data_IF_557222738096
#
_entry.id   IF_557222738096
#
_cell.length_a   1.000
_cell.length_b   1.000
_cell.length_c   1.000
_cell.angle_alpha   90.00
_cell.angle_beta   90.00
_cell.angle_gamma   90.00
#
_symmetry.space_group_name_H-M   'P 1'
#
loop_
_entity.id
_entity.type
_entity.pdbx_description
1 polymer ?
#
# COMPACT_ATOMS: atom_id res chain seq x y z
N UNK A 1 -16.16 14.09 0.94
CA UNK A 1 -16.54 15.69 0.09
C UNK A 1 -15.49 15.92 -0.99
N UNK A 2 -13.76 16.19 -0.19
CA UNK A 2 -12.75 16.11 -1.42
C UNK A 2 -12.64 15.43 -2.26
N UNK A 3 -12.44 14.15 -2.37
CA UNK A 3 -12.40 13.01 -3.52
C UNK A 3 -13.40 12.80 -4.26
N UNK A 4 -14.72 13.50 -4.06
CA UNK A 4 -15.86 13.75 -4.70
C UNK A 4 -15.53 14.80 -5.71
N UNK A 5 -15.12 15.99 -5.27
CA UNK A 5 -14.76 17.39 -5.62
C UNK A 5 -14.06 17.15 -7.33
N UNK A 6 -13.12 16.47 -6.59
CA UNK A 6 -11.98 16.04 -7.25
C UNK A 6 -12.70 15.37 -9.11
N UNK A 7 -13.33 13.97 -8.33
CA UNK A 7 -13.97 13.30 -9.58
C UNK A 7 -14.67 14.03 -10.74
N UNK A 8 -15.80 14.90 -9.49
CA UNK A 8 -16.84 15.47 -10.40
C UNK A 8 -15.70 16.71 -10.88
N UNK A 9 -15.25 17.38 -10.71
CA UNK A 9 -14.95 18.60 -11.71
C UNK A 9 -13.66 17.71 -12.57
N UNK A 10 -12.77 16.82 -12.68
CA UNK A 10 -12.85 16.32 -13.65
C UNK A 10 -13.52 16.20 -15.16
N UNK A 11 -14.69 15.45 -14.72
CA UNK A 11 -15.73 14.98 -15.54
C UNK A 11 -16.63 16.62 -16.38
N UNK A 12 -16.45 17.81 -15.72
CA UNK A 12 -17.29 18.77 -16.09
C UNK A 12 -15.64 19.61 -16.67
N UNK A 13 -14.65 19.38 -16.78
CA UNK A 13 -13.93 20.19 -17.07
C UNK A 13 -13.88 20.12 -19.11
N UNK A 14 -14.45 18.77 -19.62
CA UNK A 14 -14.96 18.52 -20.83
C UNK A 14 -16.25 19.13 -21.08
N UNK A 15 -17.16 20.22 -20.44
CA UNK A 15 -17.83 20.50 -20.90
C UNK A 15 -18.21 21.96 -20.50
N UNK A 16 -17.75 22.32 -19.42
CA UNK A 16 -17.85 23.95 -18.65
C UNK A 16 -16.29 24.33 -18.57
N UNK A 17 -16.18 25.90 -18.54
CA UNK A 17 -14.90 26.52 -18.06
C UNK A 17 -14.89 26.67 -16.55
N UNK A 18 -13.41 26.48 -16.15
CA UNK A 18 -13.11 25.97 -14.72
C UNK A 18 -14.08 27.24 -13.93
N UNK A 19 -14.53 28.69 -14.00
CA UNK A 19 -15.13 29.63 -13.30
C UNK A 19 -16.73 29.07 -13.26
N UNK A 20 -17.42 28.42 -14.50
CA UNK A 20 -18.74 27.96 -14.38
C UNK A 20 -18.60 26.43 -13.09
N UNK A 21 -17.51 25.90 -13.13
CA UNK A 21 -17.59 24.63 -12.71
C UNK A 21 -17.70 25.10 -11.01
N UNK A 22 -16.47 25.74 -10.31
CA UNK A 22 -16.66 26.71 -9.16
C UNK A 22 -18.11 27.38 -8.73
N UNK A 23 -19.24 27.89 -9.60
CA UNK A 23 -19.92 28.40 -9.35
C UNK A 23 -21.39 27.18 -9.42
N UNK A 24 -21.31 26.34 -10.20
CA UNK A 24 -22.26 24.91 -10.24
C UNK A 24 -22.07 24.23 -8.81
N UNK A 25 -20.68 24.05 -8.49
CA UNK A 25 -20.10 23.34 -7.30
C UNK A 25 -21.07 24.07 -5.66
N UNK A 26 -20.33 25.10 -6.00
CA UNK A 26 -20.69 25.82 -4.90
C UNK A 26 -22.09 25.80 -4.61
N UNK A 27 -23.55 25.78 -5.45
CA UNK A 27 -24.83 25.57 -5.34
C UNK A 27 -25.00 23.88 -5.20
N UNK A 28 -23.92 23.11 -5.32
CA UNK A 28 -24.64 21.68 -5.32
C UNK A 28 -24.05 20.90 -4.08
N UNK A 29 -22.69 22.03 -3.19
CA UNK A 29 -22.30 21.45 -1.99
C UNK A 29 -22.95 22.28 -0.92
N UNK A 30 -23.93 23.03 -1.15
CA UNK A 30 -24.54 23.81 -0.08
C UNK A 30 -25.04 22.60 1.34
N UNK A 31 -25.30 21.58 0.67
CA UNK A 31 -26.58 21.10 1.86
C UNK A 31 -25.34 19.22 1.48
N UNK A 32 -24.42 19.60 1.85
CA UNK A 32 -23.69 18.33 1.59
C UNK A 32 -22.97 17.46 3.07
N UNK A 33 -24.03 17.96 4.15
CA UNK A 33 -23.76 17.67 5.36
C UNK A 33 -22.77 18.65 5.82
N UNK A 34 -21.52 19.27 5.33
CA UNK A 34 -20.34 20.27 5.96
C UNK A 34 -20.15 21.39 5.61
N UNK A 35 -20.00 22.39 5.79
CA UNK A 35 -19.53 23.40 5.13
C UNK A 35 -18.15 23.36 4.58
N UNK A 36 -18.17 23.31 3.14
CA UNK A 36 -17.25 23.44 2.14
C UNK A 36 -17.05 25.08 1.66
N UNK A 37 -15.27 25.52 2.10
CA UNK A 37 -15.06 26.28 1.93
C UNK A 37 -15.01 26.70 0.78
N UNK A 38 -15.01 27.97 -0.02
CA UNK A 38 -14.97 28.24 -1.74
C UNK A 38 -13.86 27.64 -1.94
N UNK A 39 -12.24 28.32 -1.01
CA UNK A 39 -11.02 28.00 -1.67
C UNK A 39 -10.47 26.31 -1.56
N UNK A 40 -11.82 25.02 -1.49
CA UNK A 40 -11.91 24.26 -1.51
C UNK A 40 -11.91 23.63 -3.13
N UNK A 41 -13.09 24.02 -2.85
CA UNK A 41 -13.88 23.98 -4.81
C UNK A 41 -12.65 24.60 -5.46
N UNK A 42 -12.39 25.38 -5.69
CA UNK A 42 -11.32 26.26 -6.53
C UNK A 42 -9.96 25.49 -6.63
N UNK A 43 -9.45 24.82 -5.08
CA UNK A 43 -8.21 23.99 -5.41
C UNK A 43 -8.49 22.50 -6.17
N UNK A 44 -9.81 22.16 -5.97
CA UNK A 44 -10.04 20.92 -6.70
C UNK A 44 -9.98 20.92 -7.74
N UNK A 45 -10.77 22.42 -8.85
CA UNK A 45 -11.04 22.43 -9.87
C UNK A 45 -9.48 23.06 -10.34
N UNK A 46 -8.58 23.35 -9.76
CA UNK A 46 -7.52 23.74 -10.46
C UNK A 46 -6.43 22.09 -10.89
N UNK A 47 -6.80 21.59 -9.63
CA UNK A 47 -5.78 20.76 -9.02
C UNK A 47 -6.53 19.13 -10.64
N UNK A 48 -7.56 18.98 -10.71
CA UNK A 48 -8.04 18.03 -11.49
C UNK A 48 -8.13 18.42 -13.37
N UNK A 49 -7.88 19.91 -13.39
CA UNK A 49 -7.67 20.39 -14.56
C UNK A 49 -6.49 19.12 -15.31
N UNK A 50 -5.08 19.03 -15.14
CA UNK A 50 -4.17 17.89 -15.60
C UNK A 50 -4.91 16.64 -16.09
N UNK A 51 -5.60 16.34 -15.36
CA UNK A 51 -6.64 14.94 -15.29
C UNK A 51 -7.97 14.75 -15.97
N UNK A 52 -8.02 16.10 -16.31
CA UNK A 52 -9.57 16.52 -16.99
C UNK A 52 -10.06 15.47 -18.13
N UNK A 53 -11.66 15.14 -17.84
CA UNK A 53 -12.30 13.91 -19.08
C UNK A 53 -11.99 14.55 -20.51
N UNK A 54 -11.79 14.62 -21.57
CA UNK A 54 -11.76 14.73 -22.77
C UNK A 54 -12.59 13.93 -23.13
N UNK A 55 -13.79 14.61 -24.08
CA UNK A 55 -14.67 13.42 -25.02
C UNK A 55 -14.35 13.49 -26.72
N UNK A 56 -14.06 12.36 -26.90
CA UNK A 56 -13.41 11.54 -28.00
C UNK A 56 -13.65 12.66 -29.21
N UNK A 57 -13.24 13.90 -30.00
CA UNK A 57 -13.27 14.60 -30.77
C UNK A 57 -12.25 15.52 -30.95
N UNK A 58 -11.51 15.00 -32.05
CA UNK A 58 -10.87 16.17 -32.39
C UNK A 58 -9.20 16.69 -31.54
N UNK A 59 -7.86 16.17 -31.94
CA UNK A 59 -6.73 16.65 -31.66
C UNK A 59 -6.44 16.22 -30.20
N UNK A 60 -6.52 14.72 -29.88
CA UNK A 60 -5.91 14.89 -28.34
C UNK A 60 -4.33 15.14 -28.14
N UNK A 61 -3.85 15.70 -27.39
CA UNK A 61 -2.60 15.69 -26.74
C UNK A 61 -2.55 14.29 -26.19
N UNK A 62 -1.12 13.72 -26.56
CA UNK A 62 -1.01 12.50 -25.86
C UNK A 62 -1.14 12.68 -24.52
N UNK A 63 -2.27 11.61 -24.36
CA UNK A 63 -2.70 11.25 -23.10
C UNK A 63 -0.90 10.83 -22.42
N UNK A 64 -1.00 11.41 -21.07
CA UNK A 64 -0.64 10.70 -20.46
C UNK A 64 -0.65 9.34 -19.77
N UNK A 65 0.32 8.29 -20.55
CA UNK A 65 0.05 7.25 -20.70
C UNK A 65 0.13 6.83 -19.46
N UNK A 66 -1.04 6.54 -18.76
CA UNK A 66 -0.89 5.74 -17.45
C UNK A 66 0.40 4.62 -17.17
N UNK A 67 0.97 4.91 -16.13
CA UNK A 67 2.52 4.25 -15.90
C UNK A 67 1.75 2.63 -15.65
N UNK A 68 0.79 2.65 -15.33
CA UNK A 68 0.60 1.22 -14.68
C UNK A 68 -0.91 0.81 -15.87
N UNK A 69 -0.82 -0.37 -15.88
CA UNK A 69 -1.75 -1.07 -16.98
C UNK A 69 -3.46 -0.90 -15.99
N UNK A 70 -4.29 -1.00 -16.93
CA UNK A 70 -5.63 -0.71 -15.81
C UNK A 70 -6.22 -2.29 -15.79
N UNK A 71 -7.36 -2.16 -15.00
CA UNK A 71 -7.60 -3.59 -14.45
C UNK A 71 -8.27 -4.54 -15.09
N UNK A 72 -7.79 -5.89 -15.26
CA UNK A 72 -8.72 -6.68 -16.38
C UNK A 72 -9.05 -7.63 -15.29
N UNK A 73 -10.40 -6.98 -15.43
CA UNK A 73 -11.67 -7.13 -14.68
C UNK A 73 -11.70 -9.07 -14.39
N UNK A 74 -11.73 -9.19 -15.80
CA UNK A 74 -12.22 -10.86 -16.50
C UNK A 74 -10.75 -11.91 -15.39
N UNK A 75 -9.60 -11.58 -16.05
CA UNK A 75 -8.73 -12.05 -15.24
C UNK A 75 -8.70 -12.48 -13.25
N UNK A 76 -8.60 -11.12 -13.15
CA UNK A 76 -9.33 -10.62 -11.61
C UNK A 76 -10.30 -11.68 -11.37
N UNK A 77 -12.02 -11.36 -11.84
CA UNK A 77 -12.46 -13.00 -11.42
C UNK A 77 -12.37 -13.89 -11.48
N UNK A 78 -11.90 -14.67 -12.79
CA UNK A 78 -11.15 -15.92 -12.43
C UNK A 78 -10.35 -16.64 -11.44
N UNK A 79 -9.31 -15.31 -11.44
CA UNK A 79 -7.97 -16.29 -10.17
C UNK A 79 -9.61 -15.79 -8.92
N UNK A 80 -10.41 -15.42 -8.48
CA UNK A 80 -11.17 -15.28 -7.40
C UNK A 80 -12.43 -16.20 -7.50
N UNK A 81 -12.62 -16.64 -8.20
CA UNK A 81 -13.71 -17.79 -8.70
C UNK A 81 -12.52 -18.97 -8.62
N UNK A 82 -11.85 -19.31 -9.04
CA UNK A 82 -10.87 -20.61 -8.86
C UNK A 82 -9.81 -20.71 -7.74
N UNK A 83 -9.79 -19.41 -7.12
CA UNK A 83 -8.62 -19.41 -5.80
C UNK A 83 -9.08 -19.90 -4.62
N UNK A 84 -8.48 -19.50 -3.44
CA UNK A 84 -8.49 -19.78 -2.33
C UNK A 84 -8.95 -18.20 -1.36
N UNK A 85 -9.63 -19.11 -0.34
CA UNK A 85 -9.94 -17.18 0.64
C UNK A 85 -8.73 -17.74 1.33
N UNK A 86 -9.52 -17.04 2.96
CA UNK A 86 -8.57 -16.76 3.81
C UNK A 86 -7.80 -17.56 4.80
N UNK A 87 -8.91 -19.11 4.77
CA UNK A 87 -8.66 -20.26 5.27
C UNK A 87 -7.47 -20.50 4.43
N UNK A 88 -7.53 -20.84 3.43
CA UNK A 88 -6.52 -21.32 2.39
C UNK A 88 -4.82 -20.70 2.11
N UNK A 89 -5.44 -19.32 2.62
CA UNK A 89 -4.20 -18.37 2.85
C UNK A 89 -3.35 -18.96 4.49
N UNK A 90 -4.02 -19.13 5.41
CA UNK A 90 -3.94 -19.59 6.87
C UNK A 90 -3.30 -20.79 6.96
N UNK A 91 -3.79 -21.69 5.92
CA UNK A 91 -3.63 -23.00 6.19
C UNK A 91 -2.61 -23.22 5.06
N UNK A 92 -1.76 -22.32 4.00
CA UNK A 92 -0.56 -22.58 3.21
C UNK A 92 0.69 -21.63 4.13
N UNK A 93 0.13 -21.00 5.37
CA UNK A 93 1.02 -20.53 6.39
C UNK A 93 1.95 -21.76 6.64
N UNK A 94 3.41 -21.45 6.48
CA UNK A 94 4.90 -22.61 6.82
C UNK A 94 4.76 -22.20 8.72
N UNK A 95 4.21 -20.77 8.84
CA UNK A 95 4.25 -20.73 10.55
C UNK A 95 3.33 -19.63 10.81
N UNK A 96 2.32 -20.89 11.72
CA UNK A 96 1.07 -20.59 12.39
C UNK A 96 1.70 -19.41 13.38
N UNK A 97 0.95 -18.50 13.53
CA UNK A 97 1.21 -18.04 15.19
C UNK A 97 -0.30 -17.95 16.03
N UNK A 98 -0.17 -18.13 17.10
CA UNK A 98 -1.09 -18.02 17.95
C UNK A 98 -2.16 -16.19 18.01
N UNK A 99 -3.65 -16.42 18.02
CA UNK A 99 -3.71 -14.96 17.72
C UNK A 99 -4.01 -14.70 19.28
N UNK A 100 -3.59 -14.86 20.55
CA UNK A 100 -3.20 -14.27 22.13
C UNK A 100 -2.23 -14.06 22.01
N UNK A 101 -1.05 -14.21 20.97
CA UNK A 101 0.28 -13.20 21.54
C UNK A 101 0.39 -12.34 20.77
N UNK A 102 1.62 -11.53 21.48
CA UNK A 102 2.02 -10.63 20.31
C UNK A 102 3.67 -11.24 19.59
N UNK A 103 3.16 -11.23 18.21
CA UNK A 103 4.79 -12.06 17.58
C UNK A 103 5.38 -10.88 16.91
N UNK A 104 4.88 -10.03 17.01
CA UNK A 104 5.17 -8.38 16.27
C UNK A 104 6.82 -8.05 15.84
N UNK A 105 7.87 -8.61 17.29
CA UNK A 105 9.43 -8.39 17.59
C UNK A 105 9.74 -9.73 16.45
N UNK A 106 9.24 -10.82 16.87
CA UNK A 106 9.81 -12.16 15.79
C UNK A 106 9.97 -11.79 14.30
N UNK A 107 8.46 -11.31 14.35
CA UNK A 107 8.13 -11.63 12.91
C UNK A 107 9.13 -10.12 12.12
N UNK A 108 9.42 -8.95 12.78
CA UNK A 108 10.28 -7.90 12.00
C UNK A 108 11.59 -8.86 12.36
N UNK A 109 12.01 -9.56 13.27
CA UNK A 109 13.57 -9.77 13.54
C UNK A 109 13.59 -11.07 12.31
N UNK A 110 12.60 -12.02 11.64
CA UNK A 110 12.93 -12.32 10.90
C UNK A 110 13.26 -11.63 9.03
N UNK A 111 11.78 -10.85 9.29
CA UNK A 111 11.82 -9.39 7.79
C UNK A 111 12.98 -9.16 7.71
N UNK A 112 14.03 -8.61 8.82
CA UNK A 112 14.67 -7.59 9.17
C UNK A 112 15.79 -7.98 9.98
N UNK A 113 16.41 -9.00 9.22
CA UNK A 113 17.46 -9.82 10.38
C UNK A 113 19.30 -8.72 10.35
N UNK A 114 19.86 -8.43 11.46
CA UNK A 114 20.14 -8.42 11.77
C UNK A 114 20.41 -6.81 12.33
N UNK A 115 20.38 -5.54 12.92
CA UNK A 115 20.35 -4.66 13.44
C UNK A 115 20.23 -3.17 12.14
N UNK A 116 19.19 -3.47 10.93
CA UNK A 116 19.02 -2.64 10.11
C UNK A 116 18.12 -1.34 10.85
N UNK A 117 18.54 -0.17 10.26
CA UNK A 117 17.74 0.97 10.61
C UNK A 117 16.53 0.85 9.60
N UNK A 118 15.00 0.90 10.81
CA UNK A 118 14.06 0.60 10.23
C UNK A 118 12.97 1.80 10.42
N UNK A 119 12.46 2.49 9.37
CA UNK A 119 11.39 4.08 9.53
C UNK A 119 10.03 3.11 9.86
N UNK A 120 9.46 3.00 10.96
CA UNK A 120 8.02 2.50 11.81
C UNK A 120 7.37 3.91 12.30
N UNK A 121 6.42 3.80 12.15
CA UNK A 121 5.47 5.05 12.86
C UNK A 121 4.06 4.76 13.59
N UNK A 122 3.45 5.34 14.11
CA UNK A 122 1.72 5.50 15.22
C UNK A 122 1.05 6.06 13.80
N UNK A 123 1.53 7.26 12.92
CA UNK A 123 0.90 7.21 11.84
C UNK A 123 1.91 8.31 10.85
N UNK A 124 1.34 8.56 9.62
CA UNK A 124 2.19 9.51 8.92
C UNK A 124 2.83 10.69 9.17
N UNK A 125 2.00 11.22 10.18
CA UNK A 125 3.16 12.24 10.92
C UNK A 125 3.27 12.05 12.11
N UNK A 126 3.75 11.05 12.74
CA UNK A 126 4.28 10.41 13.90
C UNK A 126 5.10 9.58 13.83
N UNK A 127 6.35 9.29 13.15
CA UNK A 127 7.30 8.36 12.63
C UNK A 127 8.46 9.01 13.22
N UNK A 128 9.27 7.04 13.45
CA UNK A 128 10.86 7.88 13.20
C UNK A 128 11.73 6.43 12.53
N UNK A 129 13.27 7.14 12.41
CA UNK A 129 13.72 6.32 11.50
C UNK A 129 15.00 6.09 12.35
N UNK A 130 15.22 4.76 13.31
CA UNK A 130 16.26 4.10 14.19
C UNK A 130 16.57 2.78 13.86
N UNK A 131 17.61 2.32 14.71
CA UNK A 131 18.31 0.67 14.55
C UNK A 131 17.00 -0.29 14.97
N UNK A 132 17.11 -1.30 14.54
CA UNK A 132 16.11 -2.11 14.72
C UNK A 132 16.22 -2.43 16.63
N UNK A 133 17.17 -2.58 16.85
CA UNK A 133 17.42 -2.42 18.45
C UNK A 133 16.64 -1.39 19.25
N UNK A 134 16.74 -0.42 18.78
CA UNK A 134 15.88 0.96 19.44
C UNK A 134 14.71 1.11 19.16
N UNK A 135 13.87 -0.12 18.47
CA UNK A 135 12.53 -0.29 18.41
C UNK A 135 11.97 -1.34 19.33
N UNK A 136 12.77 -1.83 19.91
CA UNK A 136 12.70 -3.49 20.76
C UNK A 136 11.90 -2.74 22.04
N UNK A 137 10.44 -4.09 22.00
CA UNK A 137 9.30 -3.65 23.02
C UNK A 137 8.49 -2.68 22.42
N UNK A 138 8.52 -1.95 21.26
CA UNK A 138 7.44 -1.07 20.78
C UNK A 138 7.02 -0.98 19.81
N UNK A 139 7.31 -1.89 18.97
CA UNK A 139 6.54 -2.38 17.86
C UNK A 139 5.51 -2.57 17.26
N UNK A 140 5.14 -3.78 18.23
CA UNK A 140 3.55 -4.24 18.42
C UNK A 140 2.46 -3.10 18.55
N UNK A 141 3.08 -1.76 18.83
CA UNK A 141 1.86 -0.75 19.79
C UNK A 141 2.02 0.39 18.35
N UNK A 142 2.52 -0.07 17.12
CA UNK A 142 2.97 1.06 15.95
C UNK A 142 2.08 0.42 14.78
N UNK A 143 1.60 1.18 14.10
CA UNK A 143 0.98 0.66 12.76
C UNK A 143 1.76 0.79 11.91
N UNK A 144 2.46 1.57 11.32
CA UNK A 144 3.40 1.33 10.22
C UNK A 144 4.95 1.08 10.20
N UNK A 145 5.01 0.66 8.80
CA UNK A 145 6.58 0.45 8.53
C UNK A 145 6.75 0.41 7.43
N UNK A 146 8.03 0.97 7.00
CA UNK A 146 8.47 0.99 5.49
C UNK A 146 8.85 -0.57 5.22
N UNK A 147 8.45 -0.67 3.97
CA UNK A 147 8.99 -2.66 3.74
C UNK A 147 10.60 -2.79 3.26
N UNK A 148 11.13 -1.77 3.74
CA UNK A 148 12.71 -1.41 2.84
C UNK A 148 13.80 -1.09 4.45
N UNK A 149 14.67 -1.63 4.28
CA UNK A 149 15.59 -1.01 5.59
C UNK A 149 15.67 0.50 5.10
N UNK A 150 15.98 1.05 5.68
CA UNK A 150 16.15 2.70 5.86
C UNK A 150 18.46 2.72 5.75
N UNK A 151 18.57 3.82 4.51
CA UNK A 151 19.89 3.84 4.23
C UNK A 151 20.90 4.86 5.45
N UNK A 152 19.79 5.69 5.43
CA UNK A 152 20.00 6.68 6.67
C UNK A 152 18.80 7.55 7.57
N UNK A 153 19.32 7.86 8.47
CA UNK A 153 18.47 8.20 9.84
C UNK A 153 17.35 9.01 9.15
N UNK A 154 17.87 9.94 8.30
CA UNK A 154 17.28 11.02 7.71
C UNK A 154 17.94 11.24 5.90
N UNK A 155 16.98 11.65 5.95
CA UNK A 155 17.36 12.93 4.02
C UNK A 155 16.38 13.51 3.42
N UNK A 156 16.20 14.31 2.45
CA UNK A 156 15.59 15.61 1.83
C UNK A 156 14.15 14.94 1.30
N UNK A 157 13.26 15.88 1.82
CA UNK A 157 12.00 16.22 0.79
C UNK A 157 12.30 16.45 -0.40
N UNK A 158 11.18 16.66 -1.48
CA UNK A 158 11.73 17.37 -2.27
C UNK A 158 11.55 18.88 -2.33
N UNK A 159 11.12 19.08 -1.06
CA UNK A 159 11.33 20.67 -0.53
C UNK A 159 12.54 20.96 0.28
N UNK A 160 13.33 20.44 -0.13
CA UNK A 160 15.13 20.38 0.73
C UNK A 160 14.85 20.14 2.59
N UNK A 161 13.61 19.79 2.72
CA UNK A 161 13.53 19.53 3.75
C UNK A 161 13.89 18.84 4.59
N UNK A 162 14.44 18.56 5.91
CA UNK A 162 15.39 17.18 6.32
C UNK A 162 14.01 16.37 6.86
N UNK A 163 13.87 14.54 6.78
CA UNK A 163 12.79 14.37 7.21
C UNK A 163 13.38 12.75 7.58
N UNK A 164 12.96 12.17 8.58
CA UNK A 164 13.09 10.67 8.40
C UNK A 164 12.82 9.90 7.99
N UNK A 165 11.59 10.03 7.38
CA UNK A 165 11.22 9.37 5.94
C UNK A 165 10.98 10.03 4.74
N UNK A 166 12.06 9.52 3.63
CA UNK A 166 11.95 9.62 2.34
C UNK A 166 12.51 8.46 1.54
N UNK A 167 12.23 8.88 -0.07
CA UNK A 167 12.80 8.14 -1.05
C UNK A 167 14.19 8.05 -0.81
N UNK A 168 15.20 9.13 -0.70
CA UNK A 168 16.56 9.28 -0.66
C UNK A 168 17.21 8.60 0.63
N UNK A 169 16.33 8.68 1.73
CA UNK A 169 17.36 7.92 2.88
C UNK A 169 16.31 6.43 2.59
N UNK A 170 15.30 5.87 1.81
CA UNK A 170 15.12 4.44 2.16
C UNK A 170 16.29 3.63 1.17
N UNK A 171 16.41 2.76 1.90
CA UNK A 171 17.56 2.17 0.66
C UNK A 171 17.00 0.95 0.12
N UNK A 172 17.87 -0.15 -0.82
CA UNK A 172 17.52 -0.97 -1.08
C UNK A 172 16.20 -1.76 -1.37
N UNK A 173 15.53 -1.76 -2.10
CA UNK A 173 14.04 -2.87 -1.84
C UNK A 173 14.04 -4.00 -1.30
N UNK A 174 13.79 -3.92 -0.16
CA UNK A 174 13.53 -5.92 0.35
C UNK A 174 12.43 -6.70 0.11
N UNK A 175 11.15 -5.67 0.37
CA UNK A 175 9.93 -6.73 -0.05
C UNK A 175 8.95 -5.39 -0.82
N UNK A 176 8.23 -5.73 -1.82
CA UNK A 176 7.53 -5.40 -2.26
C UNK A 176 5.53 -6.06 -1.94
N UNK A 177 5.06 -4.68 -1.70
CA UNK A 177 4.15 -4.77 -0.96
C UNK A 177 2.46 -4.75 -2.56
N UNK A 178 2.03 -5.66 -2.34
CA UNK A 178 0.42 -5.79 -3.05
C UNK A 178 -0.50 -5.54 -2.06
N UNK A 179 -1.51 -4.58 -1.87
CA UNK A 179 -2.36 -4.14 -1.15
C UNK A 179 -3.77 -3.84 -2.53
N UNK A 180 -5.20 -4.25 -2.11
CA UNK A 180 -6.10 -4.58 -2.65
C UNK A 180 -7.52 -3.59 -2.35
N UNK A 181 -7.55 -2.31 -2.49
CA UNK A 181 -8.51 -1.75 -1.99
C UNK A 181 -9.98 -2.22 -1.77
N UNK A 182 -10.34 -3.03 -2.83
CA UNK A 182 -11.36 -3.60 -3.55
C UNK A 182 -11.94 -5.12 -3.60
N UNK A 183 -12.93 -5.29 -2.81
CA UNK A 183 -13.07 -6.45 -2.68
C UNK A 183 -13.14 -7.35 -1.30
N UNK A 184 -13.54 -8.26 -0.97
CA UNK A 184 -13.46 -8.70 0.39
C UNK A 184 -11.77 -9.65 0.70
N UNK A 185 -11.67 -9.76 2.40
CA UNK A 185 -10.60 -10.32 2.54
C UNK A 185 -10.45 -11.84 1.69
N UNK A 186 -11.46 -12.76 1.86
CA UNK A 186 -11.42 -13.79 0.53
C UNK A 186 -10.67 -13.69 -0.65
N UNK A 187 -11.48 -12.70 -1.76
CA UNK A 187 -10.58 -11.79 -2.99
C UNK A 187 -9.15 -11.47 -2.54
N UNK A 188 -9.05 -11.29 -1.80
CA UNK A 188 -7.62 -10.67 -1.62
C UNK A 188 -6.85 -11.92 -1.29
N UNK A 189 -7.06 -12.57 -0.59
CA UNK A 189 -6.30 -13.90 0.00
C UNK A 189 -6.06 -14.71 -1.85
N UNK A 190 -7.46 -14.63 -2.34
CA UNK A 190 -7.04 -15.61 -3.56
C UNK A 190 -5.95 -14.76 -4.58
N UNK A 191 -6.49 -13.44 -4.86
CA UNK A 191 -4.95 -12.94 -5.34
C UNK A 191 -3.83 -13.01 -5.11
N UNK A 192 -3.74 -12.94 -3.58
CA UNK A 192 -2.49 -13.17 -2.39
C UNK A 192 -1.79 -14.67 -3.35
N UNK A 193 -2.89 -15.47 -3.09
CA UNK A 193 -2.19 -17.15 -3.26
C UNK A 193 -1.30 -16.95 -4.75
N UNK A 194 -2.44 -16.61 -5.68
CA UNK A 194 -1.97 -16.60 -7.19
C UNK A 194 -0.53 -16.06 -7.33
N UNK A 195 -0.57 -14.44 -6.70
CA UNK A 195 0.57 -13.80 -6.89
C UNK A 195 2.01 -14.71 -6.33
N UNK A 196 1.38 -15.32 -5.19
CA UNK A 196 2.73 -16.22 -4.86
C UNK A 196 3.17 -17.70 -5.43
N UNK A 197 2.78 -17.82 -6.23
CA UNK A 197 2.87 -18.92 -7.37
C UNK A 197 4.17 -17.54 -7.87
N UNK A 198 4.30 -16.94 -8.03
CA UNK A 198 4.60 -16.13 -9.40
C UNK A 198 6.16 -15.78 -9.01
N UNK A 199 6.00 -15.20 -7.63
CA UNK A 199 6.43 -13.92 -6.69
C UNK A 199 7.35 -14.60 -5.24
N UNK A 200 8.03 -14.43 -4.64
CA UNK A 200 7.79 -15.23 -3.00
C UNK A 200 6.81 -14.65 -2.57
N UNK A 201 5.84 -15.07 -1.60
CA UNK A 201 4.85 -14.88 -0.57
C UNK A 201 5.91 -14.81 0.61
N UNK A 202 6.02 -13.76 1.28
CA UNK A 202 7.04 -13.81 2.77
C UNK A 202 5.64 -13.34 3.92
N UNK A 203 4.77 -12.68 3.58
CA UNK A 203 4.24 -12.20 5.17
C UNK A 203 2.62 -11.86 4.04
N UNK A 204 1.35 -11.98 5.27
CA UNK A 204 0.31 -11.64 4.72
C UNK A 204 -0.27 -10.67 5.74
N UNK A 205 -0.93 -9.83 5.83
CA UNK A 205 -1.09 -8.64 7.07
C UNK A 205 -2.89 -8.31 6.43
N UNK A 206 -3.73 -8.78 7.47
CA UNK A 206 -4.92 -7.46 7.69
C UNK A 206 -4.85 -6.42 7.77
N UNK A 207 -5.32 -5.60 7.38
CA UNK A 207 -4.99 -4.24 8.29
C UNK A 207 -5.62 -3.53 9.60
N UNK A 208 -6.34 -4.70 9.74
CA UNK A 208 -7.30 -4.31 10.77
C UNK A 208 -8.44 -3.26 10.28
N UNK A 209 -8.91 -3.12 8.53
CA UNK A 209 -9.79 -2.51 8.23
C UNK A 209 -9.95 -3.76 7.23
N UNK A 210 -10.15 -3.06 5.76
CA UNK A 210 -10.81 -3.77 4.85
C UNK A 210 -9.70 -4.70 3.23
N UNK A 211 -8.22 -4.50 3.63
CA UNK A 211 -7.13 -4.67 2.35
C UNK A 211 -6.55 -5.59 3.93
N UNK A 212 -5.90 -6.67 2.92
CA UNK A 212 -5.09 -7.67 2.90
C UNK A 212 -3.65 -7.44 2.44
N UNK A 213 -2.66 -6.71 2.73
CA UNK A 213 -1.26 -6.87 2.22
C UNK A 213 -0.28 -7.72 2.04
N UNK A 214 -0.37 -8.74 0.86
CA UNK A 214 0.73 -9.43 0.97
C UNK A 214 1.93 -8.78 0.45
N UNK A 215 3.54 -8.96 1.34
CA UNK A 215 4.36 -8.96 1.27
C UNK A 215 5.45 -10.26 0.37
N UNK A 216 6.04 -9.08 -0.52
CA UNK A 216 6.68 -10.56 -1.58
C UNK A 216 8.38 -9.99 -1.68
N UNK A 217 9.20 -11.26 -1.27
CA UNK A 217 10.87 -10.92 -1.07
C UNK A 217 11.01 -11.23 -2.50
N UNK A 218 11.77 -9.60 -2.91
CA UNK A 218 12.64 -9.27 -4.15
C UNK A 218 13.40 -8.40 -3.73
N UNK A 219 14.43 -8.77 -2.88
CA UNK A 219 15.84 -8.36 -2.50
C UNK A 219 16.73 -8.44 -3.93
N UNK A 220 16.79 -9.80 -4.47
CA UNK A 220 17.57 -10.72 -4.95
C UNK A 220 17.17 -10.86 -6.59
N UNK A 221 15.83 -10.01 -7.14
CA UNK A 221 15.58 -9.75 -7.89
C UNK A 221 16.23 -9.42 -8.98
N UNK A 222 15.80 -9.05 -10.29
CA UNK A 222 16.40 -7.52 -11.05
C UNK A 222 14.82 -6.78 -11.30
N UNK A 223 15.23 -5.39 -11.44
CA UNK A 223 14.13 -4.27 -11.37
C UNK A 223 13.35 -4.59 -12.55
N UNK A 224 13.75 -4.73 -13.51
CA UNK A 224 12.81 -5.64 -14.78
C UNK A 224 12.01 -6.52 -14.43
N UNK A 225 11.65 -7.49 -13.41
CA UNK A 225 11.01 -8.35 -13.00
C UNK A 225 10.28 -8.30 -12.13
N UNK A 226 10.79 -7.30 -11.33
CA UNK A 226 9.82 -6.44 -10.04
C UNK A 226 9.41 -5.84 -10.54
N UNK A 227 9.08 -5.17 -11.55
CA UNK A 227 8.48 -4.19 -12.46
C UNK A 227 7.25 -5.00 -12.94
N UNK A 228 7.87 -5.90 -14.03
CA UNK A 228 6.98 -6.94 -14.76
C UNK A 228 5.65 -7.21 -13.38
N UNK A 229 6.50 -7.83 -12.49
CA UNK A 229 5.47 -8.68 -11.23
C UNK A 229 4.35 -8.00 -10.94
N UNK A 230 4.99 -6.43 -10.55
CA UNK A 230 3.82 -5.21 -9.83
C UNK A 230 3.13 -5.11 -10.89
N UNK A 231 3.34 -4.60 -12.08
CA UNK A 231 2.35 -4.48 -13.54
C UNK A 231 1.07 -5.70 -13.23
N UNK A 232 1.96 -6.82 -13.24
CA UNK A 232 0.63 -7.57 -13.43
C UNK A 232 -0.04 -7.61 -12.35
N UNK A 233 0.27 -7.62 -10.90
CA UNK A 233 -0.30 -7.23 -9.89
C UNK A 233 -1.63 -6.00 -9.69
N UNK A 234 -0.85 -5.01 -10.36
CA UNK A 234 -1.90 -3.81 -10.36
C UNK A 234 -3.08 -3.94 -11.63
N UNK A 235 -2.55 -4.94 -12.68
CA UNK A 235 -3.63 -5.26 -13.27
C UNK A 235 -4.72 -6.28 -13.07
N UNK A 236 -4.42 -6.93 -11.89
CA UNK A 236 -5.08 -7.60 -11.06
C UNK A 236 -6.05 -6.31 -9.88
N UNK A 237 -5.65 -5.45 -10.41
CA UNK A 237 -6.29 -4.18 -9.12
C UNK A 237 -5.29 -4.15 -7.70
N UNK A 238 -4.03 -4.05 -7.63
CA UNK A 238 -3.27 -4.19 -6.34
C UNK A 238 -3.08 -2.18 -6.54
N UNK A 239 -3.24 -1.62 -5.69
CA UNK A 239 -2.71 -0.56 -5.43
C UNK A 239 -1.65 0.17 -5.40
N UNK A 240 -1.16 0.90 -7.02
CA UNK A 240 -0.05 1.23 -7.72
C UNK A 240 0.72 2.53 -6.59
N UNK A 241 0.79 2.86 -6.03
CA UNK A 241 0.93 3.96 -4.72
C UNK A 241 1.40 2.77 -3.88
N UNK A 242 1.52 1.49 -3.39
CA UNK A 242 2.16 0.64 -3.24
C UNK A 242 3.96 0.31 -3.98
N UNK A 243 3.77 0.98 -5.19
CA UNK A 243 5.32 0.82 -6.21
C UNK A 243 6.41 1.73 -4.98
N UNK A 244 6.10 2.50 -4.63
CA UNK A 244 7.29 3.24 -3.98
C UNK A 244 7.89 2.95 -2.60
N UNK A 245 9.29 2.42 -2.70
CA UNK A 245 9.74 1.75 -1.63
C UNK A 245 9.73 2.21 -0.34
N UNK A 246 10.11 3.42 -0.69
CA UNK A 246 9.42 4.39 0.99
C UNK A 246 8.39 4.36 1.45
N UNK A 247 6.83 3.78 1.00
CA UNK A 247 5.56 4.44 0.94
C UNK A 247 5.32 2.83 2.49
N UNK A 248 4.86 4.02 3.76
CA UNK A 248 4.33 3.03 4.63
C UNK A 248 3.35 2.20 4.27
N UNK A 249 3.41 0.90 4.93
CA UNK A 249 2.26 -0.31 5.18
C UNK A 249 1.98 -0.69 6.71
N UNK A 250 1.35 -1.70 6.50
CA UNK A 250 0.72 -2.05 7.96
C UNK A 250 2.32 -3.24 8.57
N UNK A 251 2.26 -2.64 9.44
CA UNK A 251 2.99 -3.39 10.44
C UNK A 251 2.77 -4.85 10.89
N UNK A 252 3.17 -5.89 10.53
CA UNK A 252 3.06 -7.21 11.14
C UNK A 252 2.63 -7.25 12.40
N UNK A 253 1.20 -8.02 12.95
CA UNK A 253 1.30 -7.96 14.36
C UNK A 253 0.80 -6.89 14.88
N UNK A 254 0.95 -5.39 14.67
CA UNK A 254 0.99 -4.59 15.18
C UNK A 254 -0.18 -4.07 15.72
N UNK A 255 -0.67 -2.78 15.93
CA UNK A 255 -2.24 -2.10 16.77
C UNK A 255 -2.29 -0.25 15.63
N UNK A 256 -3.20 -1.02 15.43
CA UNK A 256 -3.75 0.28 14.96
C UNK A 256 -3.97 1.53 16.24
N UNK A 257 -4.08 2.88 15.79
CA UNK A 257 -4.31 3.93 16.31
C UNK A 257 -6.01 3.80 17.05
N UNK A 258 -7.02 2.88 16.38
CA UNK A 258 -8.11 2.80 16.95
C UNK A 258 -8.45 1.51 17.79
N UNK A 259 -7.11 0.86 18.31
CA UNK A 259 -6.94 -0.40 18.84
C UNK A 259 -6.95 -2.03 18.25
N UNK A 260 -6.89 -1.58 16.81
CA UNK A 260 -7.41 -3.00 15.99
C UNK A 260 -6.03 -3.81 15.49
N UNK A 261 -6.18 -4.74 15.72
CA UNK A 261 -5.18 -5.46 15.79
C UNK A 261 -4.60 -5.83 13.88
N UNK A 262 -3.58 -5.50 13.76
CA UNK A 262 -3.26 -6.22 12.52
C UNK A 262 -2.97 -7.55 11.74
N UNK A 263 -3.74 -8.03 11.77
CA UNK A 263 -3.79 -10.06 12.01
C UNK A 263 -3.16 -10.26 10.66
N UNK A 264 -1.97 -11.22 11.19
CA UNK A 264 -1.06 -12.05 9.93
C UNK A 264 -1.60 -13.29 9.55
N UNK A 265 -2.29 -13.90 8.43
CA UNK A 265 -2.61 -14.62 8.21
C UNK A 265 -1.46 -15.83 7.03
N UNK A 266 -0.48 -15.19 7.49
CA UNK A 266 0.47 -15.65 6.65
C UNK A 266 2.24 -15.53 6.83
N UNK A 267 2.86 -16.38 6.94
CA UNK A 267 4.13 -16.44 7.04
C UNK A 267 4.79 -17.59 6.41
N UNK A 268 6.22 -17.19 5.92
CA UNK A 268 6.91 -17.84 5.06
C UNK A 268 8.25 -17.24 4.84
N UNK A 269 9.20 -17.26 5.89
CA UNK A 269 10.06 -17.35 5.90
C UNK A 269 11.94 -17.66 5.15
N UNK A 270 11.32 -19.21 4.69
CA UNK A 270 12.05 -19.91 3.49
C UNK A 270 12.90 -19.21 2.98
N UNK A 271 12.07 -18.53 1.72
CA UNK A 271 12.96 -17.66 1.16
C UNK A 271 13.55 -16.54 1.07
N UNK A 272 13.84 -15.97 2.45
CA UNK A 272 14.95 -15.09 3.40
C UNK A 272 15.85 -15.98 3.34
N UNK A 273 16.32 -17.11 3.82
CA UNK A 273 17.61 -17.66 3.97
C UNK A 273 17.53 -17.78 5.33
N UNK A 274 16.45 -17.58 5.94
CA UNK A 274 16.82 -17.98 7.53
C UNK A 274 16.53 -19.51 7.87
N UNK A 275 17.64 -19.96 8.80
CA UNK A 275 17.37 -21.12 9.41
C UNK A 275 16.69 -20.56 10.06
N UNK A 276 15.24 -21.73 9.92
CA UNK A 276 14.43 -22.37 10.65
C UNK A 276 15.05 -23.21 12.17
N UNK A 277 15.56 -22.90 13.43
CA UNK A 277 15.46 -23.65 14.56
C UNK A 277 13.94 -24.67 14.60
N UNK A 278 13.99 -25.60 13.93
CA UNK A 278 13.29 -26.74 14.02
C UNK A 278 12.60 -26.85 15.66
N UNK A 279 11.99 -25.95 16.45
CA UNK A 279 11.12 -26.14 17.17
C UNK A 279 10.01 -27.21 17.27
N UNK A 280 10.51 -28.14 17.25
CA UNK A 280 9.68 -29.67 17.76
C UNK A 280 8.82 -29.15 18.30
N UNK A 281 7.68 -29.32 18.63
CA UNK A 281 6.62 -29.87 19.58
C UNK A 281 5.96 -31.19 19.09
#
# INVERSE_FOLDING_TARGET
VHVWLFRVCRQLHAHLPAGEIVNLLETRVANCGRHVPRQEIISAVQNSLPCAWQTRGANAPVQSVSKWPCLNQEQRAAIIRDGGGLCDLWEASRIRIDDNGQHTEEIIDALFPGNPLLCCGKSMSNFDTKPREDCRGELSKLQLIVPSPMSAVTGLTKDRKESKHTLANTGTRRFLICEFDTGTPDEHAALLLHLGTIAPLVCSVHSGGKSLHGWFYVEKSAPDKIEKFFRYAVSLGADSATWTRSQFVRMPDGTRDNGRKQTVYFLNFKPLGTKQNERTT
#
